data_IF_967888218768
#
_entry.id   IF_967888218768
#
_cell.length_a   1.000
_cell.length_b   1.000
_cell.length_c   1.000
_cell.angle_alpha   90.00
_cell.angle_beta   90.00
_cell.angle_gamma   90.00
#
_symmetry.space_group_name_H-M   'P 1'
#
loop_
_entity.id
_entity.type
_entity.pdbx_description
1 polymer ?
#
# COMPACT_ATOMS: atom_id res chain seq x y z
N UNK A 1 -14.76 -50.52 -4.83
CA UNK A 1 -14.18 -50.34 -3.87
C UNK A 1 -12.74 -49.25 -4.46
N UNK A 2 -13.65 -48.11 -4.08
CA UNK A 2 -12.85 -46.84 -4.90
C UNK A 2 -11.63 -46.16 -4.68
N UNK A 3 -10.86 -46.32 -5.40
CA UNK A 3 -9.04 -45.14 -5.53
C UNK A 3 -10.21 -44.04 -5.81
N UNK A 4 -9.26 -43.51 -3.88
CA UNK A 4 -9.31 -41.86 -3.90
C UNK A 4 -8.66 -41.40 -4.85
N UNK A 5 -9.47 -40.58 -5.95
CA UNK A 5 -9.43 -39.86 -6.89
C UNK A 5 -8.57 -38.51 -6.08
N UNK A 6 -7.73 -38.27 -5.71
CA UNK A 6 -6.65 -37.27 -5.18
C UNK A 6 -6.96 -35.92 -6.50
N UNK A 7 -7.96 -35.18 -6.11
CA UNK A 7 -7.90 -34.00 -6.81
C UNK A 7 -6.96 -33.14 -7.18
N UNK A 8 -5.81 -33.16 -7.75
CA UNK A 8 -4.74 -33.05 -8.59
C UNK A 8 -4.87 -31.63 -8.48
N UNK A 9 -4.62 -30.96 -7.01
CA UNK A 9 -3.66 -29.58 -7.02
C UNK A 9 -3.06 -29.74 -5.49
N UNK A 10 -1.95 -30.23 -5.60
CA UNK A 10 -0.97 -30.74 -5.00
C UNK A 10 0.04 -29.32 -5.77
N UNK A 11 -0.04 -27.97 -5.55
CA UNK A 11 0.64 -27.19 -6.00
C UNK A 11 1.10 -26.64 -4.65
N UNK A 12 2.09 -26.88 -3.85
CA UNK A 12 2.85 -26.38 -2.67
C UNK A 12 2.98 -24.77 -3.18
N UNK A 13 2.75 -24.21 -2.27
CA UNK A 13 2.76 -22.54 -2.83
C UNK A 13 4.15 -22.45 -3.98
N UNK A 14 3.74 -21.92 -4.85
CA UNK A 14 4.78 -21.34 -4.96
C UNK A 14 5.65 -19.94 -3.88
N UNK A 15 7.22 -20.03 -3.62
CA UNK A 15 7.54 -19.36 -2.55
C UNK A 15 6.86 -17.58 -2.83
N UNK A 16 6.51 -17.29 -1.66
CA UNK A 16 6.12 -15.69 -1.31
C UNK A 16 6.71 -14.86 -2.27
N UNK A 17 5.89 -14.14 -3.77
CA UNK A 17 6.67 -13.07 -4.29
C UNK A 17 7.53 -12.12 -3.22
N UNK A 18 8.34 -11.23 -3.84
CA UNK A 18 9.45 -10.05 -3.02
C UNK A 18 8.20 -9.06 -2.43
N UNK A 19 7.27 -8.68 -3.26
CA UNK A 19 6.27 -8.30 -2.99
C UNK A 19 5.24 -8.41 -1.66
N UNK A 20 4.49 -10.00 -1.88
CA UNK A 20 4.15 -10.45 -0.97
C UNK A 20 4.87 -10.36 0.24
N UNK A 21 6.08 -10.80 0.42
CA UNK A 21 6.71 -10.42 1.84
C UNK A 21 6.92 -9.00 2.44
N UNK A 22 6.89 -7.99 1.46
CA UNK A 22 6.92 -6.76 1.63
C UNK A 22 5.67 -6.50 2.55
N UNK A 23 4.31 -6.80 2.05
CA UNK A 23 3.16 -6.83 2.14
C UNK A 23 2.91 -7.53 3.40
N UNK A 24 3.28 -8.66 3.34
CA UNK A 24 3.12 -9.02 4.87
C UNK A 24 4.07 -8.99 6.36
N UNK A 25 5.03 -8.35 5.73
CA UNK A 25 6.08 -7.32 6.72
C UNK A 25 5.62 -6.25 7.40
N UNK A 26 5.26 -5.26 6.22
CA UNK A 26 4.30 -4.27 6.63
C UNK A 26 2.93 -4.97 7.35
N UNK A 27 1.92 -5.40 7.36
CA UNK A 27 1.06 -6.00 7.88
C UNK A 27 1.35 -6.59 9.17
N UNK A 28 2.14 -7.19 9.53
CA UNK A 28 2.62 -7.72 10.62
C UNK A 28 3.44 -6.89 11.86
N UNK A 29 4.08 -5.63 11.04
CA UNK A 29 4.21 -4.39 11.67
C UNK A 29 3.37 -3.50 12.37
N UNK A 30 2.42 -3.25 11.12
CA UNK A 30 0.49 -2.16 11.76
C UNK A 30 0.55 -3.10 12.47
N UNK A 31 0.46 -4.77 12.85
CA UNK A 31 -0.95 -4.97 13.98
C UNK A 31 0.04 -5.57 15.17
N UNK A 32 1.76 -5.87 15.11
CA UNK A 32 2.37 -5.41 16.51
C UNK A 32 1.74 -4.03 16.95
N UNK A 33 2.37 -3.28 16.04
CA UNK A 33 2.37 -1.63 16.73
C UNK A 33 0.62 -1.14 17.29
N UNK A 34 -0.11 -1.77 16.91
CA UNK A 34 -1.73 -1.56 17.31
C UNK A 34 -1.91 -2.64 18.23
N UNK A 35 -1.18 -4.10 18.34
CA UNK A 35 -1.34 -5.02 19.74
C UNK A 35 -0.93 -4.51 20.74
N UNK A 36 0.45 -3.56 21.17
CA UNK A 36 1.35 -2.84 21.66
C UNK A 36 1.08 -1.45 22.17
N UNK A 37 0.33 -0.79 21.53
CA UNK A 37 0.30 0.87 21.84
C UNK A 37 -0.74 0.94 23.29
N UNK A 38 -1.93 0.28 23.57
CA UNK A 38 -2.30 0.26 24.58
C UNK A 38 -1.84 -0.57 25.75
N UNK A 39 -1.31 -1.17 25.74
CA UNK A 39 -0.30 -1.70 26.74
C UNK A 39 0.94 -0.91 27.11
N UNK A 40 1.29 0.30 26.10
CA UNK A 40 2.14 1.30 26.95
C UNK A 40 2.34 2.05 28.27
N UNK A 41 3.24 1.89 28.94
CA UNK A 41 2.69 2.74 30.12
C UNK A 41 3.30 4.57 30.03
N UNK A 42 3.49 4.83 29.23
CA UNK A 42 3.81 6.44 28.34
C UNK A 42 2.63 6.58 27.36
N UNK A 43 2.12 7.72 27.66
CA UNK A 43 0.55 7.92 26.70
C UNK A 43 1.42 8.81 25.59
N UNK A 44 0.66 9.01 24.36
CA UNK A 44 1.22 9.19 23.41
C UNK A 44 2.16 10.96 23.06
N UNK A 45 3.54 10.87 23.18
CA UNK A 45 4.14 12.20 22.79
C UNK A 45 3.44 13.17 21.77
N UNK A 46 3.61 14.30 21.78
CA UNK A 46 3.26 15.65 21.17
C UNK A 46 3.81 15.48 19.41
N UNK A 47 4.88 14.69 19.57
CA UNK A 47 5.69 14.44 18.61
C UNK A 47 4.63 13.74 17.37
N UNK A 48 4.42 12.50 18.47
CA UNK A 48 4.07 11.23 18.06
C UNK A 48 2.38 11.47 17.62
N UNK A 49 1.34 12.37 18.14
CA UNK A 49 0.59 12.55 17.73
C UNK A 49 0.26 13.42 16.99
N UNK A 50 1.49 14.14 16.23
CA UNK A 50 1.58 15.51 15.17
C UNK A 50 1.77 14.47 14.09
N UNK A 51 2.62 13.34 13.88
CA UNK A 51 2.47 12.53 12.63
C UNK A 51 1.83 11.48 12.42
N UNK A 52 0.99 11.10 13.05
CA UNK A 52 -0.63 10.22 12.99
C UNK A 52 -1.12 10.92 12.90
N UNK A 53 -1.83 12.13 13.23
CA UNK A 53 -2.76 13.04 12.64
C UNK A 53 -2.16 13.37 11.23
N UNK A 54 -1.26 13.61 11.00
CA UNK A 54 -0.92 13.57 9.58
C UNK A 54 -0.80 12.78 8.55
N UNK A 55 -0.63 11.44 9.05
CA UNK A 55 -0.34 10.55 8.47
C UNK A 55 -2.33 9.95 8.25
N UNK A 56 -3.07 10.57 9.51
CA UNK A 56 -4.61 9.87 9.43
C UNK A 56 -5.35 10.38 8.24
N UNK A 57 -4.48 11.86 8.27
CA UNK A 57 -5.61 12.53 6.65
C UNK A 57 -4.61 12.41 5.63
N UNK A 58 -3.50 11.74 5.49
CA UNK A 58 -3.04 11.67 3.97
C UNK A 58 -3.70 10.25 3.43
N UNK A 59 -3.56 9.49 4.32
CA UNK A 59 -4.51 7.98 4.12
C UNK A 59 -5.58 8.26 3.78
N UNK A 60 -6.55 8.88 4.47
CA UNK A 60 -7.64 9.69 3.89
C UNK A 60 -7.82 10.16 2.89
N UNK A 61 -7.33 11.09 2.42
CA UNK A 61 -7.12 11.57 1.53
C UNK A 61 -6.95 10.72 -0.01
N UNK A 62 -5.80 9.69 0.44
CA UNK A 62 -5.77 8.76 -1.05
C UNK A 62 -7.29 7.86 -1.08
N UNK A 63 -7.45 7.43 0.14
CA UNK A 63 -8.73 6.98 0.09
C UNK A 63 -10.20 7.31 -0.98
N UNK A 64 -9.88 8.64 -0.29
CA UNK A 64 -11.07 9.54 -1.03
C UNK A 64 -10.84 9.38 -2.56
N UNK A 65 -9.58 9.92 -2.68
CA UNK A 65 -9.00 9.85 -4.24
C UNK A 65 -9.14 8.45 -4.63
N UNK A 66 -8.98 7.28 -4.62
CA UNK A 66 -8.49 5.72 -5.00
C UNK A 66 -9.62 5.80 -6.37
N UNK A 67 -10.75 6.16 -6.33
CA UNK A 67 -11.56 5.85 -7.14
C UNK A 67 -12.02 6.85 -7.91
N UNK A 68 -11.28 7.96 -7.87
CA UNK A 68 -11.70 8.97 -8.26
C UNK A 68 -11.22 9.57 -9.76
N UNK A 69 -12.45 10.14 -10.32
CA UNK A 69 -11.58 10.08 -12.17
C UNK A 69 -9.92 11.21 -12.59
N UNK A 70 -8.97 10.85 -13.39
CA UNK A 70 -8.38 11.17 -13.33
C UNK A 70 -8.04 11.12 -14.84
N UNK A 71 -6.59 12.24 -15.04
CA UNK A 71 -6.02 11.77 -16.36
C UNK A 71 -5.10 10.81 -16.62
N UNK A 72 -5.16 10.20 -15.35
CA UNK A 72 -3.96 9.08 -16.17
C UNK A 72 -5.03 7.29 -15.81
N UNK A 73 -4.54 6.52 -16.59
CA UNK A 73 -5.35 5.39 -16.40
C UNK A 73 -5.48 5.05 -14.87
N UNK A 74 -6.64 4.01 -14.67
CA UNK A 74 -6.85 3.65 -13.42
C UNK A 74 -5.89 3.07 -12.59
N UNK A 75 -5.29 2.37 -13.17
CA UNK A 75 -4.02 1.68 -12.47
C UNK A 75 -2.92 2.55 -11.68
N UNK A 76 -2.37 3.74 -12.98
CA UNK A 76 -1.12 4.13 -12.78
C UNK A 76 -1.67 5.62 -11.90
N UNK A 77 -3.05 5.97 -11.67
CA UNK A 77 -3.05 6.59 -10.62
C UNK A 77 -3.43 6.39 -8.92
N UNK A 78 -3.84 5.04 -9.07
CA UNK A 78 -3.42 4.14 -7.87
C UNK A 78 -2.03 3.67 -7.24
N UNK A 79 -1.32 3.67 -8.02
CA UNK A 79 0.16 3.58 -8.04
C UNK A 79 0.81 4.86 -7.91
N UNK A 80 0.53 5.90 -8.38
CA UNK A 80 0.47 7.14 -8.12
C UNK A 80 0.41 7.55 -6.66
N UNK A 81 -0.70 7.34 -6.03
CA UNK A 81 -1.24 7.73 -4.73
C UNK A 81 -0.58 6.89 -3.76
N UNK A 82 -0.40 5.07 -4.23
CA UNK A 82 0.22 4.77 -3.23
C UNK A 82 1.98 5.48 -3.07
N UNK A 83 3.07 5.49 -4.02
CA UNK A 83 4.05 6.03 -4.08
C UNK A 83 3.83 7.18 -3.43
N UNK A 84 2.98 8.20 -3.20
CA UNK A 84 3.12 9.62 -2.38
C UNK A 84 3.00 9.02 -0.65
N UNK A 85 1.44 8.25 -0.53
CA UNK A 85 1.73 7.77 0.55
C UNK A 85 2.88 7.30 1.25
N UNK A 86 3.98 6.49 0.38
CA UNK A 86 5.14 6.40 0.28
C UNK A 86 6.34 7.11 1.02
N UNK A 87 6.12 8.43 0.24
CA UNK A 87 7.00 9.43 0.78
C UNK A 87 6.44 10.29 1.75
N UNK A 88 5.46 10.23 2.17
CA UNK A 88 4.89 10.90 2.99
C UNK A 88 5.36 10.65 4.10
N UNK A 89 4.66 8.93 4.06
CA UNK A 89 4.96 8.37 5.12
C UNK A 89 6.49 8.43 5.92
N UNK A 90 7.40 8.19 4.46
CA UNK A 90 8.91 8.28 4.95
C UNK A 90 9.58 9.40 5.54
N UNK A 91 8.99 10.85 4.86
CA UNK A 91 9.36 12.13 5.29
C UNK A 91 9.04 12.27 6.84
N UNK A 92 7.84 11.76 7.08
CA UNK A 92 7.26 11.86 8.59
C UNK A 92 8.22 11.26 9.48
N UNK A 93 8.43 9.84 8.95
CA UNK A 93 9.24 8.81 10.20
C UNK A 93 10.69 9.63 10.30
N UNK A 94 11.22 10.20 8.85
CA UNK A 94 12.90 10.54 9.32
C UNK A 94 12.80 12.04 9.91
N UNK A 95 11.48 12.76 10.42
CA UNK A 95 11.57 14.31 10.68
C UNK A 95 11.86 14.40 11.97
N UNK A 96 11.47 13.50 12.89
CA UNK A 96 11.77 13.51 14.40
C UNK A 96 12.57 12.02 15.11
N UNK A 97 14.00 12.54 13.92
CA UNK A 97 15.42 11.46 13.98
C UNK A 97 15.91 11.33 15.89
N UNK A 98 15.11 12.42 16.62
CA UNK A 98 15.63 11.68 18.21
C UNK A 98 15.32 10.94 18.59
N UNK A 99 15.73 9.65 18.63
CA UNK A 99 15.79 8.21 19.26
C UNK A 99 14.44 8.24 20.59
N UNK A 100 14.16 8.86 20.63
CA UNK A 100 13.00 9.11 22.18
C UNK A 100 11.79 9.47 22.25
N UNK A 101 11.60 10.22 20.55
CA UNK A 101 10.20 11.07 20.19
C UNK A 101 8.85 9.84 19.70
N UNK A 102 9.60 9.00 19.33
CA UNK A 102 8.79 7.77 18.26
C UNK A 102 9.31 6.69 19.63
N UNK A 103 7.35 6.01 19.64
CA UNK A 103 7.58 5.13 19.81
C UNK A 103 8.01 3.95 19.04
N UNK A 104 8.84 2.99 19.24
CA UNK A 104 10.05 1.76 18.21
C UNK A 104 8.97 1.11 17.22
N UNK A 105 7.78 0.78 18.04
CA UNK A 105 6.91 -0.25 16.86
C UNK A 105 6.39 0.39 16.29
N UNK A 106 6.04 2.02 16.32
CA UNK A 106 5.15 2.50 15.75
C UNK A 106 6.13 2.99 14.77
N UNK A 107 7.43 3.21 14.57
CA UNK A 107 8.94 3.58 13.52
C UNK A 107 8.97 2.33 12.97
N UNK A 108 8.80 1.08 13.16
CA UNK A 108 8.98 -0.19 12.87
C UNK A 108 7.90 -0.29 11.05
N UNK A 109 6.47 0.08 11.67
CA UNK A 109 5.14 0.28 10.91
C UNK A 109 5.34 0.96 9.98
N UNK A 110 5.47 1.96 10.13
CA UNK A 110 5.84 3.21 9.25
C UNK A 110 6.95 2.91 8.27
N UNK A 111 8.00 2.50 8.63
CA UNK A 111 9.51 2.15 8.32
C UNK A 111 8.31 0.77 6.90
N UNK A 112 8.26 -0.02 7.65
CA UNK A 112 7.66 -1.35 6.38
C UNK A 112 6.31 -0.92 5.52
N UNK A 113 5.57 0.12 5.91
CA UNK A 113 4.68 0.59 4.94
C UNK A 113 5.87 1.56 3.88
N UNK A 114 6.30 2.28 4.60
CA UNK A 114 7.29 2.97 3.56
C UNK A 114 7.77 1.86 2.28
N UNK A 115 8.43 1.25 2.88
CA UNK A 115 8.92 0.26 2.13
C UNK A 115 8.39 -0.29 1.05
N UNK A 116 6.99 -1.13 1.61
CA UNK A 116 6.14 -1.69 0.55
C UNK A 116 5.23 -0.76 -0.27
N UNK A 117 4.83 0.45 -0.12
CA UNK A 117 4.73 1.92 -1.26
C UNK A 117 6.21 1.76 -2.09
N UNK A 118 6.78 2.38 -1.53
CA UNK A 118 7.64 2.57 -2.56
C UNK A 118 8.36 1.64 -3.07
N UNK A 119 8.20 0.46 -3.06
CA UNK A 119 8.57 -1.05 -4.28
C UNK A 119 7.41 -0.59 -5.24
N UNK A 120 6.36 0.25 -5.51
CA UNK A 120 5.30 0.53 -6.55
C UNK A 120 6.39 1.75 -7.62
N UNK A 121 7.17 2.45 -7.13
CA UNK A 121 7.96 3.37 -8.09
C UNK A 121 8.37 2.87 -9.21
N UNK A 122 8.94 1.80 -9.07
CA UNK A 122 9.85 0.93 -10.56
C UNK A 122 8.80 0.56 -11.12
N UNK A 123 7.61 0.42 -11.10
CA UNK A 123 6.55 -0.15 -11.61
C UNK A 123 5.82 0.98 -12.35
N UNK A 124 5.40 2.04 -11.62
CA UNK A 124 4.89 3.31 -11.93
C UNK A 124 5.65 4.15 -12.82
N UNK A 125 7.14 3.84 -12.96
CA UNK A 125 7.86 4.60 -13.92
C UNK A 125 7.67 3.81 -15.31
N UNK A 126 8.22 2.11 -14.67
CA UNK A 126 7.34 1.09 -16.09
C UNK A 126 5.89 1.46 -16.96
N UNK A 127 5.32 1.78 -16.32
CA UNK A 127 4.15 2.08 -16.80
C UNK A 127 3.99 3.30 -17.19
N UNK A 128 4.28 5.01 -16.81
CA UNK A 128 4.32 6.25 -17.55
C UNK A 128 4.87 5.62 -19.02
N UNK A 129 6.46 4.81 -18.75
CA UNK A 129 7.19 4.89 -19.87
C UNK A 129 6.39 4.40 -20.94
N UNK A 130 5.54 3.22 -20.67
CA UNK A 130 5.02 2.39 -21.90
C UNK A 130 3.76 3.35 -22.18
N UNK A 131 3.16 4.08 -21.56
CA UNK A 131 1.95 4.80 -21.65
C UNK A 131 2.30 6.19 -22.31
N UNK A 132 3.75 6.77 -22.36
CA UNK A 132 4.58 8.19 -23.16
C UNK A 132 4.72 7.31 -24.43
N UNK A 133 5.02 6.02 -24.75
CA UNK A 133 5.35 5.41 -26.00
C UNK A 133 4.31 5.04 -26.61
N UNK A 134 3.11 5.03 -26.70
CA UNK A 134 1.76 4.37 -27.11
C UNK A 134 0.97 5.75 -27.02
N UNK A 135 1.32 6.79 -26.36
CA UNK A 135 0.31 8.08 -26.78
C UNK A 135 0.33 8.43 -28.34
N UNK A 136 -0.16 8.24 -28.94
CA UNK A 136 0.07 8.79 -30.51
C UNK A 136 -1.32 10.12 -29.99
N UNK A 137 -0.72 11.62 -30.91
CA UNK A 137 -1.66 12.81 -30.66
C UNK A 137 -3.00 12.65 -30.77
N UNK A 138 -3.58 11.97 -31.12
CA UNK A 138 -5.13 11.47 -31.68
C UNK A 138 -5.71 10.49 -30.87
N UNK A 139 -5.39 9.89 -29.54
CA UNK A 139 -6.37 9.20 -28.71
C UNK A 139 -6.52 9.78 -27.15
N UNK A 140 -7.56 10.93 -27.05
CA UNK A 140 -8.16 10.95 -26.59
C UNK A 140 -9.76 10.21 -26.05
N UNK A 141 -9.45 9.57 -24.93
CA UNK A 141 -10.78 9.00 -24.49
C UNK A 141 -10.65 7.92 -23.54
N UNK A 142 -12.03 8.16 -22.70
CA UNK A 142 -12.09 7.05 -21.34
C UNK A 142 -11.86 5.48 -21.89
N UNK A 143 -12.16 5.60 -22.91
CA UNK A 143 -12.09 4.21 -23.78
C UNK A 143 -10.70 3.50 -23.98
N UNK A 144 -9.86 4.56 -24.52
CA UNK A 144 -8.14 4.22 -24.44
C UNK A 144 -7.47 3.99 -23.03
N UNK A 145 -8.09 4.62 -22.06
CA UNK A 145 -7.42 4.46 -20.56
C UNK A 145 -8.03 3.03 -20.12
N UNK A 146 -9.51 2.53 -20.21
CA UNK A 146 -10.09 1.40 -20.40
C UNK A 146 -9.58 0.16 -21.13
N UNK A 147 -8.76 0.41 -22.00
CA UNK A 147 -8.15 -1.13 -22.96
C UNK A 147 -6.68 -1.09 -22.39
N UNK A 148 -6.28 0.04 -21.93
CA UNK A 148 -4.83 -0.27 -21.51
C UNK A 148 -4.97 -0.87 -20.20
N UNK A 149 -5.63 -0.34 -19.20
CA UNK A 149 -6.30 -1.31 -17.98
C UNK A 149 -6.37 -2.62 -18.12
N UNK A 150 -7.41 -3.20 -19.15
CA UNK A 150 -7.13 -4.66 -19.68
C UNK A 150 -5.90 -5.02 -19.86
N UNK A 151 -4.92 -4.56 -20.78
CA UNK A 151 -3.63 -4.94 -20.75
C UNK A 151 -2.68 -5.09 -20.02
N UNK A 152 -3.09 -4.15 -18.50
CA UNK A 152 -2.18 -4.86 -17.61
C UNK A 152 -2.95 -5.20 -16.33
N UNK A 153 -4.01 -5.92 -17.24
CA UNK A 153 -5.05 -6.66 -16.05
C UNK A 153 -5.48 -7.93 -16.91
N UNK A 154 -4.14 -8.95 -16.83
CA UNK A 154 -4.08 -9.71 -17.71
C UNK A 154 -5.59 -10.59 -17.14
N UNK A 155 -6.05 -11.08 -18.62
CA UNK A 155 -7.39 -11.86 -18.29
C UNK A 155 -7.06 -13.17 -17.44
N UNK A 156 -7.60 -13.60 -16.65
CA UNK A 156 -7.82 -14.65 -15.54
C UNK A 156 -7.64 -14.22 -13.98
N UNK A 157 -7.50 -12.88 -13.23
CA UNK A 157 -7.30 -12.11 -11.84
C UNK A 157 -6.71 -13.11 -11.05
N UNK A 158 -5.35 -13.85 -11.52
CA UNK A 158 -4.81 -14.51 -10.30
C UNK A 158 -4.38 -13.35 -9.09
N UNK A 159 -4.35 -13.88 -8.05
CA UNK A 159 -3.56 -12.93 -6.89
C UNK A 159 -1.39 -12.78 -7.01
N UNK A 160 -1.28 -11.49 -7.19
CA UNK A 160 0.11 -11.78 -7.74
C UNK A 160 0.42 -10.38 -8.77
N UNK A 161 -0.96 -9.57 -9.23
CA UNK A 161 -1.42 -8.91 -10.23
C UNK A 161 -1.02 -7.51 -9.65
N UNK A 162 -0.39 -6.77 -10.76
CA UNK A 162 -0.34 -5.19 -10.52
C UNK A 162 -1.54 -4.70 -9.20
N UNK A 163 -2.60 -4.86 -9.87
CA UNK A 163 -3.79 -4.27 -9.45
C UNK A 163 -4.22 -5.23 -7.86
N UNK A 164 -3.91 -6.24 -7.64
CA UNK A 164 -4.22 -7.30 -6.26
C UNK A 164 -3.01 -6.42 -5.29
N UNK A 165 -1.78 -6.36 -6.14
CA UNK A 165 -1.12 -5.38 -5.56
C UNK A 165 -1.35 -4.28 -4.82
N UNK A 166 -1.79 -3.83 -5.31
CA UNK A 166 -2.40 -1.62 -5.26
C UNK A 166 -2.94 -2.00 -4.30
N UNK A 167 -4.39 -3.06 -4.20
CA UNK A 167 -5.10 -3.62 -3.66
C UNK A 167 -4.62 -3.95 -2.10
N UNK A 168 -3.84 -4.84 -1.79
CA UNK A 168 -3.26 -5.29 -0.72
C UNK A 168 -2.62 -4.33 0.12
N UNK A 169 -1.80 -3.32 -0.71
CA UNK A 169 -0.91 -2.07 -0.31
C UNK A 169 -2.22 -0.92 0.81
N UNK A 170 -3.13 -0.98 -0.31
CA UNK A 170 -4.64 0.26 0.12
C UNK A 170 -5.06 -0.85 1.08
N UNK A 171 -5.30 -1.74 1.62
CA UNK A 171 -5.36 -2.54 2.74
C UNK A 171 -5.15 -2.22 4.36
N UNK A 172 -3.40 -2.41 3.53
CA UNK A 172 -2.43 -2.60 4.67
C UNK A 172 -2.63 -0.93 5.70
N UNK A 173 -2.67 0.27 4.78
CA UNK A 173 -2.72 1.41 4.96
C UNK A 173 -3.98 1.77 5.44
N UNK A 174 -5.29 1.32 4.93
CA UNK A 174 -6.69 1.18 6.16
C UNK A 174 -6.24 0.55 7.38
N UNK A 175 -5.54 -0.47 7.47
CA UNK A 175 -5.32 -0.99 8.63
C UNK A 175 -4.76 -0.20 9.42
N UNK A 176 -3.59 0.35 9.11
CA UNK A 176 -3.09 1.66 9.95
C UNK A 176 -3.41 2.50 10.20
N UNK A 177 -4.45 3.02 9.42
CA UNK A 177 -5.18 4.24 9.84
C UNK A 177 -6.46 4.03 10.81
N UNK A 178 -7.11 3.03 10.32
CA UNK A 178 -8.39 2.64 11.17
C UNK A 178 -8.22 2.25 12.37
N UNK A 179 -7.04 0.83 12.19
CA UNK A 179 -6.49 0.51 13.69
C UNK A 179 -5.32 1.09 14.24
N UNK A 180 -4.24 1.46 13.90
CA UNK A 180 -2.97 1.98 14.53
C UNK A 180 -3.26 3.43 15.14
N UNK A 181 -3.18 4.12 13.94
CA UNK A 181 -3.49 5.33 14.28
C UNK A 181 -4.52 5.63 14.34
N UNK A 182 -5.83 5.60 14.99
CA UNK A 182 -6.83 5.70 15.60
C UNK A 182 -6.99 5.73 17.27
N UNK A 183 -6.53 4.92 17.62
CA UNK A 183 -5.49 4.74 19.08
C UNK A 183 -5.14 5.62 19.69
N UNK A 184 -4.33 6.42 18.19
CA UNK A 184 -3.42 7.98 19.11
C UNK A 184 -4.12 8.98 18.45
N UNK A 185 -5.11 9.27 17.61
CA UNK A 185 -5.55 10.24 17.62
C UNK A 185 -7.07 10.38 18.69
N UNK A 186 -7.36 9.50 19.36
CA UNK A 186 -8.47 9.49 19.82
C UNK A 186 -8.24 10.66 21.13
N UNK A 187 -9.49 11.49 21.47
CA UNK A 187 -9.27 12.27 22.27
C UNK A 187 -8.55 12.08 24.26
#
# INVERSE_FOLDING_TARGET
>A
MDIEQGDGSTSRPFPPTEWELRRRAAQQAVDEARLVRPVLAHPPTAAERRIVRELHRSIAALEAAWDAPDRLPPLAHRLHLLVQAGQCVRALADLDSDPGELEQHLREALEAVAVMCGAFDTRLIQLETHLQRRSAPDQDGADWLERIEQELHPPGGAEGTCWWDAQGARYVLTQMREGLLALIVAP
#
